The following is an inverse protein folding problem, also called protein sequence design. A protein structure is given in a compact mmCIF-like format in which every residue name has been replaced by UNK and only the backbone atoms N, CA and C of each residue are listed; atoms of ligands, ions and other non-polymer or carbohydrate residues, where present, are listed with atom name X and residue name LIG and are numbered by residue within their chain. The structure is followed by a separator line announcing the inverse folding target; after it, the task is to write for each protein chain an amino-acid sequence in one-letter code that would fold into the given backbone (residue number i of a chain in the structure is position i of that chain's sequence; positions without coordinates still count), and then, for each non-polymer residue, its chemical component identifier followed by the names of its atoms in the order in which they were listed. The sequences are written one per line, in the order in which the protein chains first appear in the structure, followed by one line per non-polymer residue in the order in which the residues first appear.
data_IF_352440881754
#
_entry.id   IF_352440881754
#
_cell.length_a   1.000
_cell.length_b   1.000
_cell.length_c   1.000
_cell.angle_alpha   90.00
_cell.angle_beta   90.00
_cell.angle_gamma   90.00
#
_symmetry.space_group_name_H-M   'P 1'
#
loop_
_entity.id
_entity.type
_entity.pdbx_description
1 polymer ?
#
# COMPACT_ATOMS: atom_id res chain seq x y z
N UNK A 1 -6.29 -25.07 12.82
CA UNK A 1 -4.50 -24.98 12.76
C UNK A 1 -4.21 -23.77 13.74
N UNK A 2 -3.26 -23.96 14.50
CA UNK A 2 -2.47 -23.13 15.57
C UNK A 2 -2.19 -21.96 14.80
N UNK A 3 -2.48 -20.49 15.11
CA UNK A 3 -1.66 -19.62 14.76
C UNK A 3 -0.36 -19.24 14.64
N UNK A 4 -0.07 -19.45 15.81
CA UNK A 4 1.64 -19.25 16.25
C UNK A 4 2.35 -20.34 15.25
N UNK A 5 1.69 -21.84 15.29
CA UNK A 5 2.66 -22.29 14.21
C UNK A 5 2.44 -22.34 12.83
N UNK A 6 1.44 -21.79 12.17
CA UNK A 6 1.17 -21.16 11.41
C UNK A 6 1.79 -20.15 10.89
N UNK A 7 2.07 -19.26 11.45
CA UNK A 7 3.26 -18.34 11.12
C UNK A 7 4.48 -18.47 11.58
N UNK A 8 5.00 -19.61 12.37
CA UNK A 8 6.40 -20.09 12.45
C UNK A 8 6.63 -20.89 11.15
N UNK A 9 5.32 -21.74 10.26
CA UNK A 9 5.84 -22.16 9.08
C UNK A 9 5.61 -21.18 8.05
N UNK A 10 5.08 -20.14 7.99
CA UNK A 10 5.39 -18.95 6.89
C UNK A 10 7.27 -18.70 7.35
N UNK A 11 7.10 -17.91 7.73
CA UNK A 11 8.39 -17.36 8.28
C UNK A 11 9.76 -18.26 7.57
N UNK A 12 9.65 -19.96 8.17
CA UNK A 12 10.33 -20.38 7.73
C UNK A 12 10.21 -21.37 6.02
N UNK A 13 9.37 -20.91 5.13
CA UNK A 13 9.34 -20.91 4.05
C UNK A 13 9.66 -19.64 3.55
N UNK A 14 9.69 -18.37 4.17
CA UNK A 14 10.17 -17.34 3.50
C UNK A 14 11.39 -17.24 3.41
N UNK A 15 12.23 -17.58 4.52
CA UNK A 15 13.78 -18.18 5.03
C UNK A 15 14.36 -19.25 3.75
N UNK A 16 13.24 -19.85 3.28
CA UNK A 16 14.13 -20.41 2.11
C UNK A 16 14.15 -19.79 0.69
N UNK A 17 13.29 -18.59 0.80
CA UNK A 17 12.63 -17.91 -0.49
C UNK A 17 13.97 -16.95 -1.32
N UNK A 18 14.76 -17.46 -1.68
CA UNK A 18 16.05 -16.59 -2.54
C UNK A 18 15.22 -15.34 -3.52
N UNK A 19 14.19 -15.28 -4.49
CA UNK A 19 13.31 -13.91 -5.03
C UNK A 19 12.67 -13.06 -3.92
N UNK A 20 13.09 -11.94 -3.81
CA UNK A 20 12.39 -11.24 -2.84
C UNK A 20 11.23 -10.76 -3.06
N UNK A 21 10.40 -10.84 -4.31
CA UNK A 21 9.32 -10.64 -4.85
C UNK A 21 8.25 -11.39 -4.14
N UNK A 22 8.88 -12.81 -4.46
CA UNK A 22 8.15 -14.11 -3.93
C UNK A 22 7.82 -14.13 -2.52
N UNK A 23 9.17 -14.11 -1.64
CA UNK A 23 9.46 -13.75 -0.34
C UNK A 23 8.39 -12.91 0.57
N UNK A 24 8.29 -11.75 0.02
CA UNK A 24 7.68 -10.68 0.00
C UNK A 24 5.92 -10.82 0.45
N UNK A 25 5.57 -11.86 -0.80
CA UNK A 25 4.09 -12.23 -0.78
C UNK A 25 3.70 -13.20 0.48
N UNK A 26 4.80 -13.86 0.48
CA UNK A 26 4.73 -14.90 1.87
C UNK A 26 4.67 -13.76 3.27
N UNK A 27 5.48 -12.95 3.11
CA UNK A 27 5.07 -12.18 4.25
C UNK A 27 3.67 -11.77 4.55
N UNK A 28 3.92 -11.36 3.11
CA UNK A 28 2.33 -10.75 3.68
C UNK A 28 1.31 -11.16 3.89
N UNK A 29 1.31 -12.69 3.35
CA UNK A 29 0.21 -13.69 4.15
C UNK A 29 0.34 -13.49 5.40
N UNK A 30 1.60 -13.80 6.39
CA UNK A 30 2.32 -13.67 7.84
C UNK A 30 1.46 -13.00 8.11
N UNK A 31 1.82 -11.55 7.71
CA UNK A 31 1.35 -10.35 8.07
C UNK A 31 -0.13 -10.23 8.54
N UNK A 32 -0.93 -10.71 7.62
CA UNK A 32 -2.49 -10.40 7.40
C UNK A 32 -2.82 -12.03 7.97
N UNK A 33 -2.01 -12.88 8.85
CA UNK A 33 -2.63 -13.87 9.68
C UNK A 33 -3.05 -13.21 11.15
N UNK A 34 -3.07 -12.33 11.96
CA UNK A 34 -3.63 -11.54 13.22
C UNK A 34 -4.49 -11.40 12.95
N UNK A 35 -5.16 -10.36 12.08
CA UNK A 35 -6.59 -9.57 11.73
C UNK A 35 -7.32 -10.53 11.31
N UNK A 36 -6.78 -11.56 10.11
CA UNK A 36 -8.30 -12.47 9.55
C UNK A 36 -8.69 -13.31 10.82
N UNK A 37 -9.90 -13.01 11.14
CA UNK A 37 -10.87 -13.61 11.89
C UNK A 37 -11.96 -14.29 11.39
N UNK A 38 -11.89 -15.21 11.66
CA UNK A 38 -13.48 -16.16 11.10
C UNK A 38 -14.78 -15.69 12.21
N UNK A 39 -14.54 -14.55 12.03
CA UNK A 39 -15.45 -13.92 13.07
C UNK A 39 -16.75 -12.56 11.89
N UNK A 40 -18.54 -12.48 12.70
CA UNK A 40 -18.88 -11.20 12.06
C UNK A 40 -18.28 -10.26 12.96
N UNK A 41 -17.92 -9.53 12.35
CA UNK A 41 -17.11 -8.30 13.20
C UNK A 41 -17.72 -6.81 12.63
N UNK A 42 -18.86 -7.47 11.68
CA UNK A 42 -19.38 -6.05 11.22
C UNK A 42 -18.81 -4.75 10.08
N UNK A 43 -19.16 -3.99 9.93
CA UNK A 43 -18.74 -3.12 9.29
C UNK A 43 -17.36 -2.60 9.57
N UNK A 44 -16.31 -2.60 9.29
CA UNK A 44 -15.13 -2.12 9.51
C UNK A 44 -14.84 -0.82 8.80
N UNK A 45 -14.62 0.37 9.12
CA UNK A 45 -13.91 1.57 9.39
C UNK A 45 -12.60 1.78 8.66
N UNK A 46 -12.44 2.90 7.72
CA UNK A 46 -11.67 2.93 6.90
C UNK A 46 -10.21 3.00 7.82
N UNK A 47 -10.43 3.99 9.08
CA UNK A 47 -8.89 4.23 10.28
C UNK A 47 -8.46 2.16 10.20
N UNK A 48 -9.54 1.15 10.87
CA UNK A 48 -8.78 0.02 11.17
C UNK A 48 -8.83 -0.80 10.02
N UNK A 49 -9.59 -0.49 8.63
CA UNK A 49 -9.36 -1.52 7.53
C UNK A 49 -7.80 -0.63 7.26
N UNK A 50 -7.47 0.36 7.21
CA UNK A 50 -6.00 0.87 7.03
C UNK A 50 -4.85 0.18 7.94
N UNK A 51 -4.91 0.41 9.74
CA UNK A 51 -4.22 -0.02 10.28
C UNK A 51 -3.79 -1.62 10.56
N UNK A 52 -4.70 -2.50 10.52
CA UNK A 52 -5.26 -3.75 11.27
C UNK A 52 -5.09 -4.56 9.44
N UNK A 53 -5.01 -4.00 8.78
CA UNK A 53 -5.10 -5.15 7.12
C UNK A 53 -4.08 -4.80 5.61
N UNK A 54 -4.43 -3.30 5.74
CA UNK A 54 -3.67 -2.15 4.18
C UNK A 54 -2.32 -1.99 4.84
N UNK A 55 -2.15 -1.38 5.94
CA UNK A 55 -0.92 -1.19 6.85
C UNK A 55 -0.03 -2.47 6.70
N UNK A 56 -0.09 -3.32 7.38
CA UNK A 56 0.64 -4.19 7.41
C UNK A 56 1.27 -5.18 6.05
N UNK A 57 -0.27 -5.33 5.09
CA UNK A 57 0.15 -5.74 4.29
C UNK A 57 0.97 -4.90 3.07
N UNK A 58 1.02 -3.80 2.74
CA UNK A 58 1.47 -2.55 2.05
C UNK A 58 2.98 -2.72 2.50
N UNK A 59 3.37 -2.82 3.81
CA UNK A 59 4.62 -2.75 4.35
C UNK A 59 5.36 -4.48 4.02
N UNK A 60 4.94 -5.66 3.93
CA UNK A 60 5.41 -6.76 3.57
C UNK A 60 5.73 -7.04 2.66
N UNK A 61 4.48 -6.29 1.69
CA UNK A 61 4.59 -6.17 0.29
C UNK A 61 5.92 -5.48 -0.49
N UNK A 62 5.62 -4.45 -0.22
CA UNK A 62 6.54 -3.39 -0.86
C UNK A 62 7.97 -2.81 -0.08
N UNK A 63 8.02 -3.06 1.17
CA UNK A 63 9.53 -2.12 2.21
C UNK A 63 10.04 -3.40 2.96
N UNK A 64 9.68 -4.30 3.23
CA UNK A 64 10.15 -5.47 4.17
C UNK A 64 11.75 -5.44 4.23
N UNK A 65 12.17 -6.01 2.59
CA UNK A 65 13.49 -5.73 2.75
C UNK A 65 14.38 -4.60 2.22
N UNK A 66 13.75 -3.34 2.41
CA UNK A 66 14.44 -2.02 1.68
C UNK A 66 14.34 -1.08 2.82
N UNK A 67 15.45 -0.89 3.91
CA UNK A 67 15.31 0.31 4.59
C UNK A 67 15.36 1.20 4.84
N UNK A 68 15.55 1.21 3.04
CA UNK A 68 15.42 3.17 2.90
C UNK A 68 13.78 2.99 1.85
N UNK A 69 13.13 2.44 2.00
CA UNK A 69 11.30 2.44 1.98
C UNK A 69 10.39 2.13 3.14
N UNK A 70 10.01 3.32 3.19
CA UNK A 70 9.09 3.40 4.42
C UNK A 70 7.70 3.94 3.55
N UNK A 71 6.59 2.50 4.53
CA UNK A 71 5.21 2.45 3.87
C UNK A 71 4.66 3.14 5.35
N UNK A 72 3.87 4.45 4.61
CA UNK A 72 2.89 5.09 5.83
C UNK A 72 1.31 5.56 5.23
N UNK A 73 1.14 5.88 6.12
CA UNK A 73 -0.72 6.13 6.06
C UNK A 73 -0.57 7.59 6.25
N UNK A 74 -1.08 8.41 5.11
CA UNK A 74 -0.50 9.43 4.77
C UNK A 74 -1.52 10.89 5.17
N UNK A 75 -1.08 11.42 5.94
CA UNK A 75 -1.49 12.50 6.61
C UNK A 75 -1.46 13.98 5.74
N UNK A 76 -0.63 14.20 5.07
CA UNK A 76 0.20 15.32 4.85
C UNK A 76 -0.29 15.38 3.18
N UNK A 77 -0.31 16.93 2.24
CA UNK A 77 -0.86 17.10 1.26
C UNK A 77 0.92 16.87 0.42
N UNK A 78 0.86 16.06 -0.92
CA UNK A 78 2.02 16.02 -0.94
C UNK A 78 2.45 17.47 -1.81
N UNK A 79 3.95 17.95 -1.30
CA UNK A 79 4.72 18.90 -1.64
C UNK A 79 5.40 18.99 -3.17
N UNK A 80 4.39 18.64 -4.22
CA UNK A 80 5.16 17.95 -5.32
C UNK A 80 4.37 19.18 -6.25
N UNK A 81 4.23 20.74 -5.80
CA UNK A 81 4.11 22.07 -6.57
C UNK A 81 2.80 21.84 -7.37
N UNK A 82 1.92 21.21 -7.06
CA UNK A 82 0.23 21.41 -6.95
C UNK A 82 -0.55 22.09 -6.28
N UNK A 83 -1.99 22.45 -6.99
CA UNK A 83 -3.05 23.32 -6.07
C UNK A 83 -3.67 22.02 -5.87
N UNK A 84 -3.62 20.36 -5.44
CA UNK A 84 -4.35 19.22 -5.41
C UNK A 84 -4.24 19.51 -3.83
N UNK A 85 -5.78 19.77 -3.24
CA UNK A 85 -6.12 20.32 -2.02
C UNK A 85 -5.93 19.26 -1.10
N UNK A 86 -6.10 18.30 -1.18
CA UNK A 86 -6.14 16.35 -1.22
C UNK A 86 -5.08 15.80 -0.91
N UNK A 87 -4.92 14.95 -0.16
CA UNK A 87 -3.74 14.09 -0.27
C UNK A 87 -4.47 12.44 -0.17
N UNK A 88 -3.33 11.52 -0.51
CA UNK A 88 -3.37 10.68 -0.59
C UNK A 88 -3.70 9.82 0.78
N UNK A 89 -4.70 8.60 1.08
CA UNK A 89 -4.19 7.94 2.01
C UNK A 89 -3.43 7.12 2.51
N UNK A 90 -2.23 6.62 1.59
CA UNK A 90 -1.36 5.99 2.13
C UNK A 90 0.02 6.00 0.86
N UNK A 91 0.86 6.21 1.45
CA UNK A 91 1.97 6.13 0.73
C UNK A 91 3.14 5.17 0.86
N UNK A 92 4.42 5.10 -0.20
CA UNK A 92 5.53 4.45 0.33
C UNK A 92 6.02 5.27 -0.53
N UNK A 93 7.72 5.54 0.23
CA UNK A 93 8.24 7.10 -0.21
C UNK A 93 9.67 6.37 -0.05
N UNK A 94 10.59 6.79 -0.95
CA UNK A 94 12.20 5.90 -0.57
C UNK A 94 13.01 7.39 -0.17
N UNK A 95 13.59 6.76 0.11
CA UNK A 95 14.67 7.83 0.52
C UNK A 95 16.16 7.76 0.50
N UNK A 96 16.98 8.65 0.48
CA UNK A 96 18.12 8.43 -0.19
C UNK A 96 19.24 9.79 0.76
N UNK A 97 19.92 9.35 1.31
CA UNK A 97 20.87 9.83 1.93
C UNK A 97 20.20 10.22 3.27
N UNK A 98 19.37 9.78 3.86
CA UNK A 98 18.31 10.09 5.03
C UNK A 98 17.42 11.24 4.90
N UNK A 99 17.25 11.34 3.22
CA UNK A 99 16.15 12.85 3.37
C UNK A 99 15.13 11.74 2.39
N UNK A 100 13.91 12.39 1.89
CA UNK A 100 12.63 11.99 1.11
C UNK A 100 13.14 12.10 -0.53
N UNK A 101 13.51 11.34 -1.31
CA UNK A 101 13.78 11.46 -2.23
C UNK A 101 12.31 11.20 -3.14
N UNK A 102 11.43 10.20 -3.41
CA UNK A 102 10.43 10.18 -4.37
C UNK A 102 9.25 8.91 -3.87
N UNK A 103 8.19 9.06 -3.83
CA UNK A 103 6.81 7.65 -3.80
C UNK A 103 7.28 7.06 -4.98
N UNK A 104 7.40 5.52 -4.53
CA UNK A 104 7.07 4.56 -5.14
C UNK A 104 5.91 4.00 -5.18
N UNK A 105 4.91 4.31 -4.24
CA UNK A 105 3.08 3.96 -3.74
C UNK A 105 2.25 4.89 -3.62
N UNK A 106 1.59 5.10 -3.96
CA UNK A 106 0.19 5.89 -3.25
C UNK A 106 -1.17 4.73 -3.56
N UNK A 107 -1.51 5.16 -2.57
CA UNK A 107 -2.94 4.27 -1.87
C UNK A 107 -4.10 5.66 -1.36
N UNK A 108 -5.12 5.13 -1.87
CA UNK A 108 -6.61 5.64 -1.32
C UNK A 108 -7.17 4.37 -0.76
N UNK A 109 -7.64 4.48 0.18
CA UNK A 109 -8.22 3.59 0.90
C UNK A 109 -9.54 4.06 1.84
N UNK A 110 -10.98 3.09 1.25
CA UNK A 110 -12.39 3.06 1.29
C UNK A 110 -13.13 2.01 2.19
N UNK A 111 -14.21 2.31 3.35
CA UNK A 111 -15.30 1.21 3.73
C UNK A 111 -15.93 0.79 2.73
N UNK A 112 -16.47 -0.48 2.96
CA UNK A 112 -17.19 -1.48 1.73
C UNK A 112 -18.43 -0.12 1.17
N UNK A 113 -18.99 0.56 1.61
CA UNK A 113 -20.27 1.85 1.93
C UNK A 113 -20.05 2.65 0.85
N UNK A 114 -18.28 3.04 0.33
CA UNK A 114 -18.26 4.13 -0.41
C UNK A 114 -19.18 3.91 -2.02
N UNK A 115 -20.25 5.30 -2.43
CA UNK A 115 -20.27 5.20 -4.12
C UNK A 115 -19.64 5.02 -4.97
N UNK A 116 -19.81 4.29 -5.94
CA UNK A 116 -19.05 3.95 -7.27
C UNK A 116 -18.64 5.12 -7.71
N UNK A 117 -19.39 6.18 -7.88
CA UNK A 117 -18.72 7.68 -8.18
C UNK A 117 -17.66 8.14 -7.37
N UNK A 118 -17.81 8.11 -5.95
CA UNK A 118 -16.54 8.62 -5.20
C UNK A 118 -15.42 7.77 -5.20
N UNK A 119 -15.70 6.09 -5.56
CA UNK A 119 -14.32 5.22 -5.95
C UNK A 119 -13.25 5.73 -7.34
N UNK A 120 -14.49 6.35 -8.17
CA UNK A 120 -14.27 6.39 -9.67
C UNK A 120 -13.39 7.67 -9.68
N UNK A 121 -13.73 8.90 -8.74
CA UNK A 121 -12.66 10.09 -8.21
C UNK A 121 -11.93 10.02 -7.83
N UNK A 122 -11.56 9.02 -6.32
CA UNK A 122 -10.49 8.34 -5.79
C UNK A 122 -9.93 7.78 -6.61
N UNK A 123 -9.86 7.14 -7.44
CA UNK A 123 -9.16 6.65 -8.25
C UNK A 123 -8.28 7.51 -9.57
N UNK A 124 -9.15 8.57 -9.65
CA UNK A 124 -8.67 9.77 -10.40
C UNK A 124 -7.54 10.55 -10.17
N UNK A 125 -7.89 11.11 -8.62
CA UNK A 125 -6.62 11.67 -7.76
C UNK A 125 -5.70 10.73 -7.91
N UNK A 126 -5.45 9.14 -7.24
CA UNK A 126 -4.57 8.71 -7.40
C UNK A 126 -3.67 8.86 -8.60
N UNK A 127 -4.29 8.07 -10.12
CA UNK A 127 -3.65 8.74 -10.52
C UNK A 127 -2.93 9.60 -11.56
N UNK A 128 -3.45 11.33 -11.03
CA UNK A 128 -3.19 12.26 -10.48
C UNK A 128 -1.65 12.41 -9.60
N UNK A 129 -1.91 12.19 -8.82
CA UNK A 129 -0.36 11.71 -7.70
C UNK A 129 0.74 10.93 -8.15
N UNK A 130 0.13 9.74 -8.97
CA UNK A 130 1.15 8.86 -9.81
C UNK A 130 2.61 9.88 -10.79
N UNK A 131 1.08 10.77 -12.01
CA UNK A 131 1.49 11.49 -12.77
C UNK A 131 2.60 12.62 -12.30
N UNK A 132 2.64 13.49 -11.26
CA UNK A 132 2.99 14.19 -11.22
C UNK A 132 3.99 13.76 -10.55
N UNK A 133 4.12 12.77 -9.71
CA UNK A 133 5.35 12.26 -9.34
C UNK A 133 6.39 11.80 -9.95
N UNK A 134 5.99 11.27 -10.84
CA UNK A 134 6.73 10.53 -12.33
C UNK A 134 7.17 11.56 -13.03
N UNK A 135 6.46 12.85 -13.06
CA UNK A 135 6.95 13.73 -13.92
C UNK A 135 8.41 14.63 -12.87
N UNK A 136 7.89 14.88 -11.41
CA UNK A 136 9.10 15.88 -10.63
C UNK A 136 10.43 14.69 -10.32
N UNK A 137 10.31 13.35 -10.08
CA UNK A 137 11.10 12.36 -9.76
C UNK A 137 11.47 11.82 -10.59
N UNK A 138 11.17 12.12 -12.66
CA UNK A 138 11.61 11.61 -13.44
C UNK A 138 11.70 10.01 -13.21
N UNK A 139 10.27 9.71 -13.22
CA UNK A 139 9.68 8.36 -12.72
C UNK A 139 9.81 7.68 -14.32
N UNK A 140 9.95 6.23 -14.91
CA UNK A 140 9.14 5.57 -15.66
C UNK A 140 8.00 4.92 -15.52
N UNK A 141 7.72 4.76 -14.10
CA UNK A 141 6.33 4.12 -13.52
C UNK A 141 6.06 4.25 -11.98
N UNK A 142 4.86 4.14 -11.62
CA UNK A 142 4.65 4.44 -10.44
C UNK A 142 3.50 3.19 -9.89
N UNK A 143 3.59 2.35 -8.54
CA UNK A 143 2.53 1.44 -7.97
C UNK A 143 1.68 2.18 -7.50
N UNK A 144 0.26 2.19 -7.77
CA UNK A 144 -0.92 2.20 -6.91
C UNK A 144 -1.83 1.27 -6.82
N UNK A 145 -2.43 1.87 -5.72
CA UNK A 145 -3.58 0.68 -5.42
C UNK A 145 -5.00 1.39 -4.43
N UNK A 146 -6.26 1.15 -5.15
CA UNK A 146 -7.38 1.37 -4.31
C UNK A 146 -7.74 0.30 -3.20
N UNK A 147 -8.00 0.22 -2.15
CA UNK A 147 -8.68 -0.48 -1.65
C UNK A 147 -9.74 -0.42 -0.76
N UNK A 148 -10.84 -0.91 -1.46
CA UNK A 148 -12.55 -0.76 -1.33
C UNK A 148 -13.27 -2.13 -0.23
N UNK A 149 -13.21 -1.79 1.18
CA UNK A 149 -13.93 -2.78 1.84
C UNK A 149 -12.66 -4.36 2.01
N UNK A 150 -12.98 -5.10 1.77
CA UNK A 150 -12.17 -6.53 1.72
C UNK A 150 -11.46 -6.60 0.63
N UNK A 151 -11.36 -5.67 -0.74
CA UNK A 151 -10.94 -5.76 -1.90
C UNK A 151 -9.51 -5.11 -2.00
N UNK A 152 -8.82 -5.26 -2.48
CA UNK A 152 -7.63 -4.37 -3.15
C UNK A 152 -7.26 -4.48 -4.49
N UNK A 153 -7.25 -3.56 -5.49
CA UNK A 153 -6.81 -3.55 -6.39
C UNK A 153 -5.86 -2.88 -7.11
N UNK A 154 -4.32 -3.13 -7.69
CA UNK A 154 -3.64 -2.90 -7.85
C UNK A 154 -3.52 -2.22 -9.28
N UNK A 155 -2.49 -0.65 -9.56
CA UNK A 155 -2.41 -0.25 -10.78
C UNK A 155 -1.10 0.18 -11.13
N UNK A 156 -0.34 -0.08 -12.43
CA UNK A 156 0.85 0.42 -12.68
C UNK A 156 0.68 1.76 -13.20
N UNK A 157 1.29 2.32 -13.58
CA UNK A 157 0.91 3.72 -14.40
C UNK A 157 2.54 3.99 -14.72
N UNK A 158 2.37 3.63 -16.07
CA UNK A 158 3.83 3.79 -16.97
C UNK A 158 3.36 5.06 -17.88
N UNK A 159 4.73 5.79 -18.32
CA UNK A 159 4.93 6.52 -19.36
C UNK A 159 5.39 5.54 -20.20
N UNK A 160 4.26 5.94 -21.28
CA UNK A 160 4.39 5.74 -22.76
C UNK A 160 4.83 6.46 -23.77
N UNK A 161 6.87 6.37 -24.11
CA UNK A 161 6.82 7.02 -24.99
C UNK A 161 6.38 6.78 -26.25
#
# INVERSE_FOLDING_TARGET
MDNLAARHALLGLAMTWKNEAERNVILTVEALLPPIKDLDIGLVGESELIASFIHPMIQALLSYENDDKVARCSNTIPDNGTDITKRPDYEVIMFEQYKESYRTCYGEVKNGCSSEINSILDFYRLCIFCKLEMVVSNLTGILCFQAIGPSITFYRNIVNF
#
